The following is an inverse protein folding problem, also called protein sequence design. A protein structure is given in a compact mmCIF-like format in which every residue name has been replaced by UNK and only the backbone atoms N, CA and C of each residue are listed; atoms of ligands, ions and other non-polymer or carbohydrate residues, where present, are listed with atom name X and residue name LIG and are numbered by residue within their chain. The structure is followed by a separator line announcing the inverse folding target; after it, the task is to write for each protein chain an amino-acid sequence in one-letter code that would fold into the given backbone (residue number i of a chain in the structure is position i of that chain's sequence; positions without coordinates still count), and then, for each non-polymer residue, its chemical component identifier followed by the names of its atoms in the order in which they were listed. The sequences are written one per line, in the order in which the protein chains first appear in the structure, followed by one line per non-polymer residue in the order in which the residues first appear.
data_IF_618577981383
#
_entry.id   IF_618577981383
#
_cell.length_a   1.000
_cell.length_b   1.000
_cell.length_c   1.000
_cell.angle_alpha   90.00
_cell.angle_beta   90.00
_cell.angle_gamma   90.00
#
_symmetry.space_group_name_H-M   'P 1'
#
loop_
_entity.id
_entity.type
_entity.pdbx_description
1 polymer ?
#
# COMPACT_ATOMS: atom_id res chain seq x y z
N UNK A 1 6.31 -80.09 -58.10
CA UNK A 1 5.39 -79.31 -57.74
C UNK A 1 5.84 -78.93 -56.57
N UNK A 2 6.42 -77.66 -55.97
CA UNK A 2 7.04 -77.33 -55.13
C UNK A 2 6.62 -76.05 -54.55
N UNK A 3 5.34 -75.39 -53.81
CA UNK A 3 4.61 -74.26 -53.59
C UNK A 3 5.40 -73.60 -52.14
N UNK A 4 6.34 -72.40 -52.37
CA UNK A 4 7.03 -71.43 -51.81
C UNK A 4 5.99 -71.35 -50.94
N UNK A 5 5.77 -71.33 -49.55
CA UNK A 5 5.11 -70.71 -48.88
C UNK A 5 5.59 -68.94 -48.28
N UNK A 6 5.39 -68.14 -48.73
CA UNK A 6 6.19 -66.93 -48.03
C UNK A 6 5.64 -66.23 -46.84
N UNK A 7 6.85 -66.62 -45.54
CA UNK A 7 6.44 -65.35 -44.56
C UNK A 7 6.52 -64.11 -44.83
N UNK A 8 5.34 -63.44 -44.31
CA UNK A 8 5.50 -61.95 -44.72
C UNK A 8 5.86 -61.68 -42.86
N UNK A 9 7.40 -60.93 -42.89
CA UNK A 9 7.60 -60.35 -41.85
C UNK A 9 6.99 -59.45 -41.64
N UNK A 10 5.77 -58.90 -41.55
CA UNK A 10 5.18 -57.95 -41.03
C UNK A 10 4.62 -58.15 -39.37
N UNK A 11 5.11 -56.79 -39.07
CA UNK A 11 4.73 -56.28 -37.55
C UNK A 11 5.94 -55.75 -36.38
N UNK A 12 6.92 -55.48 -36.78
CA UNK A 12 7.75 -54.27 -35.57
C UNK A 12 7.79 -52.71 -35.73
N UNK A 13 7.24 -52.31 -36.88
CA UNK A 13 7.50 -50.64 -36.85
C UNK A 13 6.21 -50.09 -36.39
N UNK A 14 5.26 -50.63 -37.18
CA UNK A 14 3.94 -49.84 -35.85
C UNK A 14 3.50 -50.32 -34.90
N UNK A 15 4.27 -50.99 -34.02
CA UNK A 15 4.11 -51.15 -32.35
C UNK A 15 5.07 -50.37 -31.98
N UNK A 16 5.85 -50.07 -32.51
CA UNK A 16 6.87 -49.22 -31.27
C UNK A 16 6.85 -48.05 -31.88
N UNK A 17 6.10 -47.10 -33.06
CA UNK A 17 5.11 -46.09 -33.44
C UNK A 17 4.57 -45.81 -32.55
N UNK A 18 3.30 -46.85 -32.27
CA UNK A 18 2.41 -46.71 -31.46
C UNK A 18 2.76 -46.40 -29.91
N UNK A 19 3.61 -47.03 -29.42
CA UNK A 19 4.12 -46.71 -28.13
C UNK A 19 4.89 -45.44 -27.97
N UNK A 20 5.57 -45.15 -29.27
CA UNK A 20 5.99 -43.86 -29.11
C UNK A 20 4.76 -42.67 -28.86
N UNK A 21 4.10 -42.66 -29.51
CA UNK A 21 2.65 -41.88 -29.71
C UNK A 21 2.10 -42.18 -28.13
N UNK A 22 1.74 -43.33 -27.92
CA UNK A 22 1.32 -43.30 -26.39
C UNK A 22 2.02 -42.55 -25.26
N UNK A 23 3.48 -43.09 -25.10
CA UNK A 23 4.38 -42.44 -23.97
C UNK A 23 4.11 -40.70 -24.57
N UNK A 24 4.21 -40.38 -25.55
CA UNK A 24 4.46 -39.00 -26.00
C UNK A 24 3.07 -37.76 -25.10
N UNK A 25 1.87 -38.88 -25.53
CA UNK A 25 0.47 -38.54 -24.87
C UNK A 25 0.46 -38.53 -23.65
N UNK A 26 1.04 -39.46 -23.14
CA UNK A 26 1.27 -39.49 -21.68
C UNK A 26 2.20 -38.10 -20.38
N UNK A 27 3.08 -37.95 -21.77
CA UNK A 27 4.27 -36.71 -21.20
C UNK A 27 3.34 -35.47 -21.61
N UNK A 28 2.92 -35.57 -22.18
CA UNK A 28 1.90 -33.99 -22.67
C UNK A 28 1.01 -33.77 -21.90
N UNK A 29 0.23 -35.22 -21.40
CA UNK A 29 -1.17 -35.08 -20.27
C UNK A 29 -0.41 -34.21 -19.26
N UNK A 30 0.83 -34.82 -18.85
CA UNK A 30 1.56 -34.85 -17.15
C UNK A 30 1.69 -33.50 -17.41
N UNK A 31 2.42 -32.81 -18.64
CA UNK A 31 2.62 -31.56 -18.99
C UNK A 31 1.68 -30.57 -18.54
N UNK A 32 0.56 -30.71 -19.07
CA UNK A 32 -0.54 -30.07 -19.16
C UNK A 32 -1.21 -29.73 -17.30
N UNK A 33 -1.32 -30.94 -17.26
CA UNK A 33 -1.96 -31.06 -15.46
C UNK A 33 -0.60 -30.55 -14.82
N UNK A 34 0.34 -30.61 -14.98
CA UNK A 34 1.51 -29.86 -13.92
C UNK A 34 1.45 -28.09 -14.18
N UNK A 35 1.40 -27.75 -15.10
CA UNK A 35 0.92 -26.60 -15.81
C UNK A 35 -0.47 -25.68 -14.91
N UNK A 36 -1.47 -26.71 -15.27
CA UNK A 36 -2.58 -26.29 -14.60
C UNK A 36 -2.57 -25.86 -13.42
N UNK A 37 -1.54 -26.96 -12.31
CA UNK A 37 -1.85 -26.88 -11.16
C UNK A 37 -0.75 -25.92 -10.45
N UNK A 38 0.32 -25.45 -10.82
CA UNK A 38 1.17 -24.71 -11.08
C UNK A 38 0.21 -23.51 -11.07
N UNK A 39 -0.46 -23.32 -12.63
CA UNK A 39 -1.36 -21.85 -12.41
C UNK A 39 -2.25 -21.89 -11.96
N UNK A 40 -3.03 -23.03 -10.91
CA UNK A 40 -3.83 -23.14 -9.85
C UNK A 40 -3.59 -22.54 -8.61
N UNK A 41 -2.24 -23.45 -8.29
CA UNK A 41 -1.85 -22.76 -7.15
C UNK A 41 -0.62 -21.66 -7.17
N UNK A 42 -0.45 -20.76 -8.01
CA UNK A 42 -0.41 -20.15 -7.99
C UNK A 42 -1.17 -18.56 -8.37
N UNK A 43 -2.35 -18.68 -8.41
CA UNK A 43 -3.96 -18.05 -9.11
C UNK A 43 -3.73 -17.66 -7.58
N UNK A 44 -3.95 -15.89 -7.09
CA UNK A 44 -3.66 -14.68 -6.29
C UNK A 44 -5.37 -15.07 -5.72
N UNK A 45 -5.49 -16.21 -4.53
CA UNK A 45 -6.51 -16.19 -3.92
C UNK A 45 -6.85 -15.05 -3.20
N UNK A 46 -7.22 -13.72 -4.08
CA UNK A 46 -7.27 -12.55 -3.51
C UNK A 46 -9.11 -13.45 -1.93
N UNK A 47 -8.68 -12.71 -0.92
CA UNK A 47 -9.76 -13.05 0.02
C UNK A 47 -10.70 -11.81 -0.13
N UNK A 48 -11.50 -11.94 -1.38
CA UNK A 48 -12.86 -11.68 -1.67
C UNK A 48 -13.59 -11.76 -0.55
N UNK A 49 -13.52 -11.85 1.01
CA UNK A 49 -14.31 -12.06 2.00
C UNK A 49 -14.98 -10.31 1.91
N UNK A 50 -16.56 -10.55 1.59
CA UNK A 50 -17.35 -9.36 1.97
C UNK A 50 -17.09 -8.91 3.35
N UNK A 51 -16.48 -7.77 3.51
CA UNK A 51 -16.16 -6.82 4.63
C UNK A 51 -17.55 -6.17 5.02
N UNK A 52 -17.69 -7.05 6.20
CA UNK A 52 -19.27 -5.93 6.67
C UNK A 52 -18.80 -5.05 7.22
N UNK A 53 -19.72 -3.69 6.94
CA UNK A 53 -19.20 -2.46 7.47
C UNK A 53 -18.97 -2.23 9.44
N UNK A 54 -20.09 -3.13 9.61
CA UNK A 54 -19.80 -3.50 11.40
C UNK A 54 -19.11 -4.64 11.68
N UNK A 55 -18.16 -4.79 10.69
CA UNK A 55 -17.03 -6.12 11.51
C UNK A 55 -16.19 -5.35 12.79
N UNK A 56 -16.01 -6.50 13.41
CA UNK A 56 -15.35 -5.94 14.88
C UNK A 56 -13.73 -5.57 14.39
N UNK A 57 -13.24 -4.71 15.27
CA UNK A 57 -12.16 -4.40 15.03
C UNK A 57 -10.78 -5.45 14.94
N UNK A 58 -9.84 -5.52 14.34
CA UNK A 58 -8.74 -6.52 14.13
C UNK A 58 -7.97 -5.97 15.28
N UNK A 59 -6.92 -6.64 15.94
CA UNK A 59 -6.00 -6.29 16.94
C UNK A 59 -4.77 -6.62 16.19
N UNK A 60 -4.19 -5.56 15.66
CA UNK A 60 -3.17 -5.87 14.66
C UNK A 60 -1.69 -4.87 15.48
N UNK A 61 -0.28 -6.08 15.66
CA UNK A 61 0.72 -5.02 15.65
C UNK A 61 1.61 -5.04 14.75
N UNK A 62 2.03 -3.83 14.82
CA UNK A 62 3.65 -3.45 13.95
C UNK A 62 4.62 -2.89 15.08
N UNK A 63 5.60 -3.59 14.60
CA UNK A 63 7.00 -3.41 15.13
C UNK A 63 6.63 -2.96 17.15
N UNK A 64 5.72 -4.09 17.80
CA UNK A 64 5.50 -3.79 19.00
C UNK A 64 4.18 -3.16 19.82
N UNK A 65 3.82 -2.59 18.69
CA UNK A 65 2.60 -1.42 18.86
C UNK A 65 1.09 -2.16 19.21
N UNK A 66 0.40 -1.89 19.49
CA UNK A 66 -0.90 -2.91 19.31
C UNK A 66 -1.93 -2.05 18.12
N UNK A 67 -2.38 -1.99 17.62
CA UNK A 67 -3.09 -1.18 16.96
C UNK A 67 -4.75 -1.76 16.89
N UNK A 68 -5.77 -1.23 16.84
CA UNK A 68 -7.49 -1.93 16.46
C UNK A 68 -7.90 -0.96 15.64
N UNK A 69 -8.01 -1.94 14.00
CA UNK A 69 -8.22 -1.72 13.18
C UNK A 69 -9.52 -2.07 12.44
N UNK A 70 -10.72 -1.52 12.22
CA UNK A 70 -11.27 -1.74 11.47
C UNK A 70 -11.60 -2.25 9.92
N UNK A 71 -11.70 -3.83 9.56
CA UNK A 71 -11.66 -4.44 8.52
C UNK A 71 -12.11 -3.56 6.97
N UNK A 72 -12.82 -3.13 7.29
CA UNK A 72 -13.59 -1.82 6.26
C UNK A 72 -12.14 -0.82 5.31
N UNK A 73 -11.54 -0.13 6.99
CA UNK A 73 -10.52 0.67 6.83
C UNK A 73 -9.27 0.15 5.95
N UNK A 74 -9.02 -1.09 6.07
CA UNK A 74 -7.69 -1.96 5.40
C UNK A 74 -7.85 -2.21 3.90
N UNK A 75 -7.03 -0.92 3.07
CA UNK A 75 -6.67 -1.34 1.63
C UNK A 75 -6.33 -2.47 1.17
N UNK A 76 -5.15 -2.90 1.65
CA UNK A 76 -5.01 -4.45 1.13
C UNK A 76 -5.51 -5.35 1.83
N UNK A 77 -6.44 -6.32 1.25
CA UNK A 77 -6.75 -7.36 1.74
C UNK A 77 -5.56 -8.53 2.15
N UNK A 78 -4.97 -8.74 2.16
CA UNK A 78 -4.33 -9.36 2.04
C UNK A 78 -3.08 -8.96 4.12
N UNK A 79 -3.85 -7.74 3.93
CA UNK A 79 -3.52 -7.15 5.56
C UNK A 79 -4.80 -7.40 6.43
N UNK A 80 -5.94 -8.07 5.86
CA UNK A 80 -7.11 -7.86 7.15
C UNK A 80 -7.02 -9.34 8.10
N UNK A 81 -5.97 -9.00 8.57
CA UNK A 81 -5.91 -10.01 9.52
C UNK A 81 -5.32 -9.81 10.90
N UNK A 82 -5.77 -10.69 11.64
CA UNK A 82 -4.96 -10.07 13.42
C UNK A 82 -3.62 -10.08 13.48
N UNK A 83 -2.93 -9.95 14.35
CA UNK A 83 -1.30 -10.34 14.75
C UNK A 83 -0.42 -9.82 14.06
N UNK A 84 1.03 -9.90 13.85
CA UNK A 84 1.74 -9.15 13.54
C UNK A 84 1.74 -9.27 12.25
N UNK A 85 2.15 -7.35 11.70
CA UNK A 85 2.61 -7.15 10.41
C UNK A 85 3.32 -6.05 10.35
N UNK A 86 4.34 -6.40 9.21
CA UNK A 86 5.28 -5.03 9.07
C UNK A 86 4.87 -3.83 8.52
N UNK A 87 3.66 -3.90 8.06
CA UNK A 87 2.88 -2.45 7.47
C UNK A 87 1.41 -2.69 7.57
N UNK A 88 1.21 -1.71 7.65
CA UNK A 88 -0.95 -1.63 7.17
C UNK A 88 -1.08 -0.52 6.48
N UNK A 89 -2.30 -0.22 5.63
CA UNK A 89 -1.95 0.57 4.49
C UNK A 89 -3.44 0.65 4.67
N UNK A 90 -4.60 1.51 5.19
CA UNK A 90 -5.75 2.40 6.01
C UNK A 90 -5.74 3.30 4.81
N UNK A 91 -7.30 3.51 4.72
CA UNK A 91 -8.04 4.35 3.94
C UNK A 91 -9.19 4.80 4.60
N UNK A 92 -9.67 6.27 4.91
CA UNK A 92 -10.37 6.95 5.94
C UNK A 92 -11.00 8.16 5.12
N UNK A 93 -12.27 8.29 5.35
CA UNK A 93 -13.11 9.53 4.83
C UNK A 93 -12.67 10.30 5.39
N UNK A 94 -13.09 11.93 4.95
CA UNK A 94 -12.35 13.12 5.41
C UNK A 94 -13.82 14.07 5.32
N UNK A 95 -14.17 14.91 6.21
CA UNK A 95 -13.24 14.88 7.48
C UNK A 95 -14.22 13.98 8.64
N UNK A 96 -14.65 13.52 8.43
CA UNK A 96 -15.33 12.11 9.51
C UNK A 96 -14.82 11.09 9.80
N UNK A 97 -13.40 10.91 9.49
CA UNK A 97 -12.90 9.72 9.79
C UNK A 97 -13.36 8.37 9.83
N UNK A 98 -14.09 8.53 9.30
CA UNK A 98 -15.25 6.83 8.97
C UNK A 98 -13.82 5.73 7.82
N UNK A 99 -13.94 4.80 8.47
CA UNK A 99 -13.79 3.82 7.18
C UNK A 99 -15.08 4.06 6.14
N UNK A 100 -14.13 3.68 4.81
CA UNK A 100 -15.18 3.86 3.62
C UNK A 100 -16.32 2.56 3.42
N UNK A 101 -17.42 2.76 3.29
CA UNK A 101 -18.08 1.53 3.02
C UNK A 101 -17.88 0.85 1.94
N UNK A 102 -17.57 -0.65 2.29
CA UNK A 102 -16.67 -1.62 1.75
C UNK A 102 -17.84 -1.99 0.16
N UNK A 103 -19.19 -1.82 0.44
CA UNK A 103 -20.07 -1.89 -0.69
C UNK A 103 -20.42 -0.63 -1.17
N UNK A 104 -19.53 -0.15 -1.10
CA UNK A 104 -19.88 1.31 -1.82
C UNK A 104 -19.23 1.35 -3.35
N UNK A 105 -19.85 2.38 -3.83
CA UNK A 105 -19.08 2.61 -5.41
C UNK A 105 -17.59 2.47 -5.28
N UNK A 106 -16.92 2.36 -6.39
CA UNK A 106 -15.39 2.20 -6.39
C UNK A 106 -14.78 3.75 -6.49
N UNK A 107 -13.72 4.29 -5.27
CA UNK A 107 -13.53 5.11 -5.43
C UNK A 107 -13.21 5.82 -6.62
N UNK A 108 -13.71 7.41 -7.16
CA UNK A 108 -12.82 7.98 -8.26
C UNK A 108 -11.76 7.98 -7.83
N UNK A 109 -10.99 7.90 -8.70
CA UNK A 109 -8.94 8.53 -9.09
C UNK A 109 -8.96 9.73 -8.71
N UNK A 110 -9.75 10.83 -8.38
CA UNK A 110 -9.27 12.11 -8.02
C UNK A 110 -10.35 12.44 -6.29
N UNK A 111 -10.58 11.13 -5.54
CA UNK A 111 -10.91 11.71 -4.19
C UNK A 111 -10.19 11.97 -3.67
N UNK A 112 -11.11 13.22 -3.48
CA UNK A 112 -10.08 14.24 -2.52
C UNK A 112 -11.10 14.38 -1.11
N UNK A 113 -11.80 13.56 -0.70
CA UNK A 113 -12.74 13.44 0.57
C UNK A 113 -12.06 12.24 1.18
N UNK A 114 -10.68 12.04 1.60
CA UNK A 114 -9.79 10.82 1.68
C UNK A 114 -8.62 10.51 2.29
N UNK A 115 -8.38 10.64 3.47
CA UNK A 115 -6.90 10.49 4.18
C UNK A 115 -6.52 8.90 3.50
N UNK A 116 -5.31 8.53 3.27
CA UNK A 116 -4.63 7.69 3.37
C UNK A 116 -3.84 7.02 4.49
N UNK A 117 -3.38 6.61 4.92
CA UNK A 117 -2.38 6.19 5.97
C UNK A 117 -1.84 5.09 5.64
N UNK A 118 -0.32 5.21 6.27
CA UNK A 118 0.42 3.89 6.62
C UNK A 118 1.08 3.95 7.42
N UNK A 119 1.08 3.07 8.33
CA UNK A 119 1.47 2.42 9.52
C UNK A 119 2.33 1.53 9.32
N UNK A 120 3.83 1.83 10.10
CA UNK A 120 4.99 0.92 9.32
C UNK A 120 6.18 0.74 10.81
N UNK A 121 6.83 -0.30 10.80
CA UNK A 121 8.27 0.11 12.22
C UNK A 121 8.72 1.52 11.52
N UNK A 122 9.15 2.23 12.88
CA UNK A 122 9.87 3.39 12.55
C UNK A 122 11.20 3.33 11.68
N UNK A 123 11.15 4.40 10.78
CA UNK A 123 12.78 4.98 10.33
C UNK A 123 13.64 5.14 11.28
N UNK A 124 15.18 5.02 11.00
CA UNK A 124 16.28 5.29 11.84
C UNK A 124 16.26 6.61 12.42
N UNK A 125 15.76 7.72 11.90
CA UNK A 125 15.68 9.13 11.94
C UNK A 125 14.24 9.68 11.88
N UNK A 126 13.43 10.33 12.77
CA UNK A 126 12.31 10.82 13.17
C UNK A 126 11.91 11.91 12.28
N UNK A 127 10.92 12.32 12.12
CA UNK A 127 10.51 13.42 11.28
C UNK A 127 11.23 14.59 11.47
N UNK A 128 11.18 15.12 12.74
CA UNK A 128 11.36 16.30 13.06
C UNK A 128 12.91 16.61 13.02
N UNK A 129 13.62 15.50 13.58
CA UNK A 129 15.67 15.20 13.65
C UNK A 129 15.35 15.32 11.66
N UNK A 130 14.44 14.79 11.00
CA UNK A 130 15.06 15.09 9.38
C UNK A 130 15.08 16.49 8.95
N UNK A 131 14.02 17.23 9.48
CA UNK A 131 13.42 18.61 9.21
C UNK A 131 14.94 19.17 9.82
N UNK A 132 16.07 19.05 10.61
CA UNK A 132 16.82 19.81 11.72
C UNK A 132 18.06 19.60 10.54
N UNK A 133 18.57 17.90 10.55
CA UNK A 133 19.66 17.45 10.79
C UNK A 133 19.98 17.15 8.84
N UNK A 134 18.75 16.91 8.04
CA UNK A 134 18.51 16.60 6.74
C UNK A 134 18.28 17.92 5.66
N UNK A 135 16.95 18.48 6.03
CA UNK A 135 16.04 19.34 4.95
C UNK A 135 17.32 20.31 4.75
N UNK A 136 17.61 21.27 5.58
CA UNK A 136 18.51 22.30 5.70
C UNK A 136 19.60 22.18 4.69
N UNK A 137 19.83 21.09 4.19
CA UNK A 137 20.89 20.66 3.04
C UNK A 137 20.55 21.07 2.00
N UNK A 138 19.04 20.97 1.59
CA UNK A 138 18.12 20.88 0.07
C UNK A 138 16.92 21.88 -0.22
N UNK A 139 16.61 22.31 1.65
CA UNK A 139 15.98 23.40 1.00
C UNK A 139 16.06 24.95 0.67
N UNK A 140 15.14 25.88 -0.02
CA UNK A 140 15.88 27.21 -0.02
C UNK A 140 16.02 27.73 0.98
N UNK A 141 17.12 28.63 1.43
CA UNK A 141 17.02 29.65 2.05
C UNK A 141 16.14 29.98 3.21
N UNK A 142 14.97 30.45 1.91
CA UNK A 142 14.25 31.76 2.42
C UNK A 142 12.62 30.66 2.59
N UNK A 143 11.96 30.71 3.44
CA UNK A 143 10.44 30.35 3.54
C UNK A 143 9.40 31.08 2.59
N UNK A 144 8.58 30.39 2.38
CA UNK A 144 7.62 31.20 1.82
C UNK A 144 6.66 31.06 2.40
N UNK A 145 5.47 32.05 3.22
CA UNK A 145 4.78 32.41 3.94
C UNK A 145 3.29 31.03 3.75
N UNK A 146 3.34 30.41 4.45
CA UNK A 146 2.06 29.74 4.09
C UNK A 146 0.67 29.98 5.07
N UNK A 147 -0.35 29.07 4.87
CA UNK A 147 -1.46 29.49 5.17
C UNK A 147 -1.51 29.20 6.87
N UNK A 148 -2.16 30.52 8.02
CA UNK A 148 -2.50 30.08 8.95
C UNK A 148 -0.82 29.91 9.84
N UNK A 149 0.37 30.62 9.49
CA UNK A 149 1.74 30.50 10.44
C UNK A 149 2.20 28.96 9.54
N UNK A 150 1.71 28.54 8.90
CA UNK A 150 3.00 27.37 7.91
C UNK A 150 3.97 28.01 7.36
N UNK A 151 5.22 27.64 7.59
CA UNK A 151 6.37 27.64 6.88
C UNK A 151 6.13 26.92 5.90
N UNK A 152 6.75 26.78 4.75
CA UNK A 152 6.84 26.21 3.39
C UNK A 152 8.25 27.20 2.75
N UNK A 153 9.11 25.66 2.57
CA UNK A 153 10.38 25.66 1.79
C UNK A 153 10.15 24.90 0.91
N UNK A 154 10.94 25.63 -0.02
CA UNK A 154 10.85 24.34 -1.24
C UNK A 154 11.77 23.64 -1.60
N UNK A 155 11.84 22.60 -1.85
CA UNK A 155 13.45 21.75 -1.91
C UNK A 155 14.01 22.35 -3.75
N UNK A 156 15.44 22.18 -3.49
CA UNK A 156 16.07 22.80 -4.69
C UNK A 156 15.98 21.69 -5.57
N UNK A 157 16.55 22.35 -6.68
CA UNK A 157 16.81 21.26 -7.60
C UNK A 157 17.75 20.36 -8.07
N UNK A 158 17.99 18.85 -8.39
CA UNK A 158 18.49 18.01 -7.69
C UNK A 158 19.07 17.60 -6.73
N UNK A 159 17.71 18.24 -5.75
CA UNK A 159 18.25 17.00 -4.25
C UNK A 159 17.48 16.16 -4.63
N UNK A 160 17.22 14.67 -3.60
CA UNK A 160 16.28 13.95 -3.66
C UNK A 160 14.96 14.16 -3.36
N UNK A 161 14.36 15.66 -2.98
CA UNK A 161 13.33 16.11 -2.82
C UNK A 161 12.92 16.75 -3.98
N UNK A 162 13.69 16.72 -5.00
CA UNK A 162 13.69 17.87 -5.97
C UNK A 162 11.67 17.68 -6.72
N UNK A 163 10.87 18.56 -6.92
CA UNK A 163 9.45 18.64 -7.16
C UNK A 163 8.42 18.86 -5.89
N UNK A 164 9.12 18.68 -4.64
CA UNK A 164 8.65 18.51 -3.17
C UNK A 164 9.15 19.40 -2.41
N UNK A 165 8.03 20.36 -0.99
CA UNK A 165 7.95 21.49 -0.65
C UNK A 165 8.10 20.35 0.75
N UNK A 166 9.14 21.43 1.82
CA UNK A 166 9.25 20.88 3.56
C UNK A 166 7.64 22.12 3.88
N UNK A 167 6.61 21.41 4.69
CA UNK A 167 5.59 22.57 4.91
C UNK A 167 5.63 21.98 6.65
N UNK A 168 6.01 22.87 7.56
CA UNK A 168 5.95 22.58 9.21
C UNK A 168 5.32 23.62 9.85
N UNK A 169 4.55 23.57 11.03
CA UNK A 169 4.19 25.03 11.38
C UNK A 169 5.15 25.24 12.52
N UNK A 170 5.74 27.22 11.87
CA UNK A 170 6.86 27.74 12.24
C UNK A 170 7.34 27.98 13.72
N UNK A 171 5.71 27.89 14.78
CA UNK A 171 6.00 28.18 15.74
C UNK A 171 6.11 26.83 16.67
N UNK A 172 5.75 25.76 16.34
CA UNK A 172 6.33 24.02 16.83
C UNK A 172 6.22 23.60 15.87
N UNK A 173 7.15 23.02 15.02
CA UNK A 173 7.46 21.88 13.81
C UNK A 173 7.19 20.47 14.20
N UNK A 174 6.87 20.18 15.24
CA UNK A 174 6.80 18.99 16.10
C UNK A 174 5.39 18.84 15.77
N UNK A 175 4.16 19.19 16.25
CA UNK A 175 2.80 19.53 16.02
C UNK A 175 2.61 19.35 14.41
N UNK A 176 3.12 19.82 13.14
CA UNK A 176 2.97 19.45 12.03
C UNK A 176 3.89 19.60 10.89
N UNK A 177 4.30 18.33 10.57
CA UNK A 177 5.41 18.56 9.90
C UNK A 177 5.00 17.63 8.25
N UNK A 178 5.03 18.16 7.01
CA UNK A 178 4.81 17.40 6.01
C UNK A 178 5.01 17.61 4.96
N UNK A 179 5.84 16.90 4.11
CA UNK A 179 6.32 17.16 2.74
C UNK A 179 5.46 17.07 1.68
N UNK A 180 4.88 18.12 0.47
CA UNK A 180 4.18 18.07 -0.05
C UNK A 180 4.58 18.18 -1.94
N UNK A 181 4.42 17.12 -2.47
CA UNK A 181 4.34 17.80 -3.96
C UNK A 181 4.15 18.71 -4.59
N UNK A 182 4.79 19.46 -5.36
CA UNK A 182 4.19 20.98 -6.02
C UNK A 182 3.48 19.91 -7.00
N UNK A 183 2.34 20.73 -7.58
CA UNK A 183 1.61 20.65 -8.74
C UNK A 183 1.91 21.05 -10.15
N UNK A 184 2.56 19.55 -10.94
CA UNK A 184 2.42 20.46 -12.25
C UNK A 184 1.95 20.53 -13.13
N UNK A 185 0.20 20.40 -12.28
CA UNK A 185 -0.74 20.38 -13.51
C UNK A 185 -2.36 20.81 -12.24
N UNK A 186 -2.69 22.36 -12.63
CA UNK A 186 -3.85 22.84 -11.94
C UNK A 186 -5.09 21.59 -11.65
N UNK A 187 -5.05 20.95 -12.57
CA UNK A 187 -6.35 19.68 -12.63
C UNK A 187 -5.78 18.46 -11.56
N UNK A 188 -4.51 18.17 -11.35
CA UNK A 188 -4.08 17.69 -10.38
C UNK A 188 -3.30 17.84 -9.24
N UNK A 189 -4.28 18.30 -8.20
CA UNK A 189 -3.21 18.73 -6.97
C UNK A 189 -2.41 18.23 -6.53
N UNK A 190 -1.50 18.60 -6.06
CA UNK A 190 -0.48 18.19 -5.15
C UNK A 190 -0.91 17.12 -3.80
N UNK A 191 0.60 16.09 -3.48
CA UNK A 191 -0.26 15.39 -2.35
C UNK A 191 0.86 16.23 -1.26
N UNK A 192 0.31 16.04 0.04
CA UNK A 192 1.23 15.86 1.05
C UNK A 192 1.10 15.04 1.96
N UNK A 193 2.48 14.46 2.20
CA UNK A 193 2.68 12.83 3.20
C UNK A 193 3.30 13.73 4.31
N UNK A 194 2.38 13.72 5.41
CA UNK A 194 2.58 14.20 7.14
C UNK A 194 2.85 13.29 7.95
N UNK A 195 4.01 13.25 8.36
CA UNK A 195 4.65 11.64 9.10
C UNK A 195 4.78 11.93 10.88
N UNK A 196 4.45 11.11 11.65
CA UNK A 196 4.60 11.32 13.02
C UNK A 196 5.31 9.63 13.46
N UNK A 197 5.91 9.78 14.96
CA UNK A 197 6.61 8.96 15.09
C UNK A 197 5.76 8.60 16.24
N UNK A 198 5.28 7.44 16.52
CA UNK A 198 4.23 6.83 17.55
C UNK A 198 4.72 5.45 18.10
N UNK A 199 5.70 5.66 19.06
CA UNK A 199 6.65 4.83 19.50
C UNK A 199 7.78 4.35 19.06
N UNK A 200 7.53 2.91 18.18
CA UNK A 200 8.18 2.29 17.69
C UNK A 200 8.08 2.09 15.87
N UNK A 201 6.73 3.18 15.98
CA UNK A 201 6.11 3.06 14.16
C UNK A 201 6.29 4.44 13.58
N UNK A 202 5.84 4.65 12.33
CA UNK A 202 5.89 5.39 12.00
C UNK A 202 4.52 5.17 11.06
N UNK A 203 3.50 6.78 11.52
CA UNK A 203 2.72 7.04 10.91
C UNK A 203 2.29 7.99 9.69
N UNK A 204 2.34 7.75 8.53
CA UNK A 204 1.82 8.47 7.36
C UNK A 204 1.21 8.76 6.89
N UNK A 205 0.40 9.99 6.87
CA UNK A 205 -0.81 10.29 5.98
C UNK A 205 -0.63 11.22 5.48
N UNK A 206 -1.50 10.48 3.84
CA UNK A 206 -1.36 11.25 2.53
C UNK A 206 -2.61 12.22 2.34
N UNK A 207 -3.02 13.21 1.70
CA UNK A 207 -3.97 13.74 2.03
C UNK A 207 -3.94 15.50 0.52
N UNK A 208 -4.51 15.65 -0.09
CA UNK A 208 -4.65 16.70 -1.32
C UNK A 208 -3.77 17.99 -0.58
N UNK A 209 -2.86 18.24 -1.28
CA UNK A 209 -2.11 19.88 -0.63
C UNK A 209 -3.38 20.88 -0.80
N UNK A 210 -4.17 20.91 -1.01
CA UNK A 210 -5.31 22.03 -0.98
C UNK A 210 -5.81 21.82 0.33
N UNK A 211 -5.76 21.07 1.11
CA UNK A 211 -6.31 20.86 2.66
C UNK A 211 -5.32 21.84 3.41
N UNK A 212 -4.55 22.03 3.05
CA UNK A 212 -3.10 23.03 4.20
C UNK A 212 -4.11 24.37 4.51
N UNK A 213 -4.66 24.59 3.60
CA UNK A 213 -5.89 26.30 3.77
C UNK A 213 -6.26 25.67 5.38
N UNK A 214 -6.83 24.33 6.45
CA UNK A 214 -6.98 23.79 7.05
C UNK A 214 -6.25 23.50 7.78
N UNK A 215 -4.89 23.32 8.05
CA UNK A 215 -3.83 22.20 8.25
C UNK A 215 -4.07 22.09 9.59
N UNK A 216 -4.78 22.66 10.83
CA UNK A 216 -5.43 22.64 11.62
C UNK A 216 -5.99 21.67 11.87
N UNK A 217 -7.18 21.51 11.41
CA UNK A 217 -8.55 20.95 11.06
C UNK A 217 -8.05 19.15 10.41
N UNK A 218 -6.85 19.13 9.59
CA UNK A 218 -6.16 17.94 9.14
C UNK A 218 -5.24 17.47 10.38
N UNK A 219 -4.37 18.38 11.12
CA UNK A 219 -3.83 17.75 12.43
C UNK A 219 -4.36 17.41 13.59
N UNK A 220 -5.82 17.88 13.98
CA UNK A 220 -6.86 17.35 15.06
C UNK A 220 -7.25 16.22 14.17
N UNK A 221 -7.64 16.19 13.44
CA UNK A 221 -7.99 14.96 12.98
C UNK A 221 -7.33 13.61 12.55
N UNK A 222 -5.88 13.59 12.63
CA UNK A 222 -4.72 13.28 12.58
C UNK A 222 -4.52 12.29 14.21
N UNK A 223 -5.17 12.98 14.64
CA UNK A 223 -4.12 13.31 16.28
C UNK A 223 -5.74 12.24 16.91
N UNK A 224 -6.60 12.78 16.64
CA UNK A 224 -8.23 12.04 16.79
C UNK A 224 -8.06 10.45 16.08
N UNK A 225 -7.59 10.20 14.54
CA UNK A 225 -7.27 9.24 13.95
C UNK A 225 -6.12 8.01 15.07
N UNK A 226 -4.91 8.74 14.98
CA UNK A 226 -4.06 7.76 16.16
C UNK A 226 -4.97 7.43 16.98
N UNK A 227 -5.72 8.20 18.03
CA UNK A 227 -6.18 8.20 19.37
C UNK A 227 -7.39 6.67 19.29
N UNK A 228 -8.05 6.64 18.22
CA UNK A 228 -9.37 5.68 17.91
C UNK A 228 -8.24 4.23 17.58
N UNK A 229 -6.90 4.56 16.55
CA UNK A 229 -6.64 3.15 16.41
C UNK A 229 -5.93 2.43 17.86
N UNK A 230 -5.39 3.53 18.71
CA UNK A 230 -4.28 2.79 19.48
C UNK A 230 -5.61 2.54 20.62
N UNK A 231 -5.05 1.19 21.77
CA UNK A 231 -6.31 1.04 22.46
C UNK A 231 -6.17 1.42 23.65
N UNK A 232 -7.24 2.07 24.76
CA UNK A 232 -7.10 3.05 25.52
C UNK A 232 -5.90 2.48 26.49
N UNK A 233 -4.60 3.28 27.08
CA UNK A 233 -3.95 3.07 28.02
C UNK A 233 -4.35 1.88 28.99
N UNK A 234 -4.38 0.52 29.47
CA UNK A 234 -4.99 0.89 30.43
C UNK A 234 -3.93 0.59 32.13
#
# INVERSE_FOLDING_TARGET
MSTLVGHRHLTGRGAAEGLLYLVLLVLISLAVTALGFVGYAMWPSWPDAEVAVDAPSLPITIAGALFNVPPPAIRVAAQRRSGAQERLDLVYLWPSLAPPDPNGPPPKLAARDRVFVTIAAATAMPPVERLKAIYPRYIATEPTPGPAGLAIFAFRDGSPYQGEDVVFDAEAPGRFLARCARSANPLTPGTCLAERRIGDTDFTARFPRDWLENWRDVEAGLDELIAQLRPAAQ
#
